data_IF_253530225831
#
_entry.id   IF_253530225831
#
_cell.length_a   1.000
_cell.length_b   1.000
_cell.length_c   1.000
_cell.angle_alpha   90.00
_cell.angle_beta   90.00
_cell.angle_gamma   90.00
#
_symmetry.space_group_name_H-M   'P 1'
#
loop_
_entity.id
_entity.type
_entity.pdbx_description
1 polymer ?
#
# COMPACT_ATOMS: atom_id res chain seq x y z
N UNK A 1 -25.19 1.34 14.20
CA UNK A 1 -23.71 1.62 13.18
C UNK A 1 -24.00 2.88 12.62
N UNK A 2 -23.34 3.77 12.58
CA UNK A 2 -22.92 5.12 11.64
C UNK A 2 -22.84 4.44 10.93
N UNK A 3 -23.59 4.36 9.20
CA UNK A 3 -22.97 4.05 7.94
C UNK A 3 -21.78 4.74 7.96
N UNK A 4 -20.90 4.30 8.10
CA UNK A 4 -19.36 4.84 7.75
C UNK A 4 -19.20 4.56 6.37
N UNK A 5 -19.75 5.69 5.41
CA UNK A 5 -19.45 5.40 4.34
C UNK A 5 -17.90 5.14 3.85
N UNK A 6 -17.55 4.16 3.44
CA UNK A 6 -15.89 3.29 3.28
C UNK A 6 -15.58 4.63 2.08
N UNK A 7 -14.22 5.02 2.32
CA UNK A 7 -13.73 5.71 1.49
C UNK A 7 -13.88 5.33 -0.29
N UNK A 8 -14.05 6.09 -1.34
CA UNK A 8 -13.45 5.31 -2.20
C UNK A 8 -12.38 4.43 -3.16
N UNK A 9 -11.36 4.69 -2.05
CA UNK A 9 -10.11 3.91 -2.37
C UNK A 9 -10.15 2.79 -1.36
N UNK A 10 -11.11 2.16 -1.05
CA UNK A 10 -11.23 1.44 0.15
C UNK A 10 -10.75 -0.42 -1.04
N UNK A 11 -10.06 -1.09 -0.39
CA UNK A 11 -9.98 -2.31 -1.20
C UNK A 11 -10.51 -3.13 -0.62
N UNK A 12 -11.21 -3.68 -1.94
CA UNK A 12 -12.16 -4.69 -1.94
C UNK A 12 -12.29 -5.98 -1.22
N UNK A 13 -11.26 -6.25 -1.14
CA UNK A 13 -10.86 -7.96 -0.09
C UNK A 13 -10.45 -7.51 1.38
N UNK A 14 -10.75 -6.11 2.01
CA UNK A 14 -10.94 -5.73 3.38
C UNK A 14 -11.91 -5.78 3.75
N UNK A 15 -12.26 -5.97 4.83
CA UNK A 15 -13.57 -5.96 5.56
C UNK A 15 -13.65 -4.42 6.23
N UNK A 16 -14.94 -4.35 6.23
CA UNK A 16 -15.06 -2.50 7.08
C UNK A 16 -14.21 -2.23 8.58
N UNK A 17 -13.90 -1.26 8.54
CA UNK A 17 -13.90 -0.87 10.04
C UNK A 17 -14.52 -1.61 11.11
N UNK A 18 -14.54 -2.09 12.49
CA UNK A 18 -15.37 -2.81 13.30
C UNK A 18 -15.68 -4.22 12.86
N UNK A 19 -15.48 -4.56 12.06
CA UNK A 19 -15.96 -6.32 11.55
C UNK A 19 -14.74 -6.64 11.86
N UNK A 20 -15.24 -7.64 13.03
CA UNK A 20 -14.49 -8.94 13.74
C UNK A 20 -13.09 -9.42 12.70
N UNK A 21 -13.34 -9.58 11.65
CA UNK A 21 -12.64 -9.74 10.41
C UNK A 21 -11.50 -8.67 9.80
N UNK A 22 -11.76 -7.49 10.29
CA UNK A 22 -11.09 -6.58 9.38
C UNK A 22 -9.53 -6.53 9.62
N UNK A 23 -9.04 -6.75 10.90
CA UNK A 23 -7.56 -6.48 11.00
C UNK A 23 -7.05 -7.67 9.72
N UNK A 24 -7.70 -9.15 10.33
CA UNK A 24 -7.20 -10.65 9.42
C UNK A 24 -6.85 -10.33 8.46
N UNK A 25 -8.57 -9.12 7.20
CA UNK A 25 -8.28 -9.33 5.91
C UNK A 25 -7.26 -7.96 5.38
N UNK A 26 -7.31 -7.16 6.34
CA UNK A 26 -6.26 -6.15 6.22
C UNK A 26 -4.67 -6.71 5.97
N UNK A 27 -4.75 -7.55 7.00
CA UNK A 27 -3.31 -8.32 7.56
C UNK A 27 -3.07 -8.96 6.09
N UNK A 28 -3.92 -9.58 5.35
CA UNK A 28 -3.83 -10.57 4.40
C UNK A 28 -3.01 -9.49 3.00
N UNK A 29 -3.92 -8.50 3.04
CA UNK A 29 -4.25 -7.88 2.00
C UNK A 29 -2.45 -7.09 1.66
N UNK A 30 -2.63 -6.28 3.03
CA UNK A 30 -1.62 -5.86 3.11
C UNK A 30 -0.01 -6.53 2.72
N UNK A 31 0.11 -7.79 3.45
CA UNK A 31 1.33 -8.76 2.80
C UNK A 31 1.34 -8.89 1.51
N UNK A 32 0.23 -8.96 0.95
CA UNK A 32 0.21 -9.18 -0.68
C UNK A 32 0.82 -8.08 -1.34
N UNK A 33 0.81 -6.72 -1.28
CA UNK A 33 1.57 -5.42 -1.21
C UNK A 33 3.16 -5.56 -0.99
N UNK A 34 3.57 -6.32 -0.35
CA UNK A 34 4.82 -6.11 0.44
C UNK A 34 5.83 -7.91 -0.04
N UNK A 35 7.04 -7.33 -0.24
CA UNK A 35 8.32 -8.39 -0.42
C UNK A 35 7.37 -9.77 0.50
N UNK A 36 7.85 -10.92 -0.22
CA UNK A 36 7.36 -12.02 0.41
C UNK A 36 7.97 -12.63 2.18
N UNK A 37 9.39 -12.21 2.35
CA UNK A 37 10.15 -12.27 3.25
C UNK A 37 10.09 -11.32 4.61
N UNK A 38 8.83 -10.37 4.62
CA UNK A 38 8.32 -9.32 5.60
C UNK A 38 7.71 -10.33 6.32
N UNK A 39 6.53 -11.45 5.54
CA UNK A 39 6.00 -12.42 6.62
C UNK A 39 6.31 -13.36 7.71
N UNK A 40 8.06 -13.35 7.55
CA UNK A 40 8.74 -14.13 8.49
C UNK A 40 8.71 -13.38 9.59
N UNK A 41 9.02 -11.93 9.89
CA UNK A 41 8.28 -10.83 10.63
C UNK A 41 7.44 -11.35 11.50
N UNK A 42 7.19 -12.02 12.41
CA UNK A 42 5.97 -12.36 13.01
C UNK A 42 5.23 -11.11 13.59
N UNK A 43 5.63 -9.74 14.12
CA UNK A 43 5.60 -8.67 15.11
C UNK A 43 4.63 -7.99 14.28
N UNK A 44 4.89 -8.50 12.49
CA UNK A 44 4.26 -7.50 11.98
C UNK A 44 2.56 -7.91 11.54
N UNK A 45 2.83 -9.59 11.09
CA UNK A 45 1.09 -10.75 11.77
C UNK A 45 0.61 -10.05 12.94
N UNK A 46 1.57 -9.86 14.35
CA UNK A 46 0.82 -9.63 15.33
C UNK A 46 0.43 -8.04 15.77
N UNK A 47 0.67 -7.15 15.31
CA UNK A 47 0.41 -5.62 14.99
C UNK A 47 0.02 -5.07 13.55
N UNK A 48 -1.01 -5.58 12.92
CA UNK A 48 -1.22 -4.72 11.57
C UNK A 48 -1.14 -3.39 11.56
N UNK A 49 -1.06 -2.11 12.63
CA UNK A 49 -0.85 -0.96 12.37
C UNK A 49 0.87 -0.89 11.99
N UNK A 50 1.55 -1.50 12.53
CA UNK A 50 2.73 -1.82 12.28
C UNK A 50 3.01 -2.00 10.90
N UNK A 51 2.60 -3.02 10.37
CA UNK A 51 2.63 -3.55 8.81
C UNK A 51 1.60 -2.57 8.03
N UNK A 52 0.72 -1.72 8.16
CA UNK A 52 0.32 -0.80 7.60
C UNK A 52 0.70 0.02 7.03
N UNK A 53 1.71 0.73 8.28
CA UNK A 53 2.66 2.09 8.34
C UNK A 53 3.95 1.42 7.10
N UNK A 54 4.60 0.17 7.67
CA UNK A 54 5.14 -0.56 6.53
C UNK A 54 5.18 -0.17 4.67
N UNK A 55 3.91 -0.56 4.56
CA UNK A 55 3.64 -0.82 3.54
C UNK A 55 3.23 0.38 3.10
N UNK A 56 2.94 1.85 3.62
CA UNK A 56 2.53 3.08 3.33
C UNK A 56 3.92 3.76 3.07
N UNK A 57 5.41 3.31 3.92
CA UNK A 57 6.50 3.32 3.38
C UNK A 57 7.08 2.88 2.35
N UNK A 58 6.68 2.13 2.28
CA UNK A 58 7.40 0.61 0.64
C UNK A 58 7.21 1.25 -0.06
N UNK A 59 5.16 1.27 -0.13
CA UNK A 59 4.84 2.07 -1.69
C UNK A 59 4.83 3.55 -1.93
N UNK A 60 5.43 4.23 -1.12
CA UNK A 60 6.38 5.77 -1.34
C UNK A 60 7.28 5.20 -1.76
N UNK A 61 8.30 4.77 -1.58
CA UNK A 61 9.37 4.60 -2.22
C UNK A 61 9.69 3.76 -3.58
N UNK A 62 8.26 2.78 -3.74
CA UNK A 62 8.09 2.09 -4.85
C UNK A 62 7.48 3.38 -5.91
N UNK A 63 6.80 4.28 -5.50
CA UNK A 63 6.18 5.21 -6.05
C UNK A 63 6.81 6.84 -6.58
N UNK A 64 8.12 6.34 -5.68
CA UNK A 64 9.12 7.44 -6.21
C UNK A 64 9.88 7.08 -6.98
N UNK A 65 10.64 5.69 -6.83
CA UNK A 65 11.20 5.08 -7.87
C UNK A 65 10.92 4.96 -9.10
N UNK A 66 9.14 4.15 -9.22
CA UNK A 66 8.73 4.16 -10.45
C UNK A 66 8.48 5.59 -11.20
N UNK A 67 8.57 6.95 -11.17
CA UNK A 67 8.68 8.04 -11.35
C UNK A 67 9.98 8.58 -11.67
N UNK A 68 11.03 7.91 -10.78
CA UNK A 68 12.48 8.23 -11.11
C UNK A 68 12.66 7.63 -12.50
N UNK A 69 12.62 6.35 -12.35
CA UNK A 69 12.74 5.52 -13.49
C UNK A 69 11.88 6.26 -14.70
N UNK A 70 11.08 6.75 -15.11
CA UNK A 70 10.27 7.36 -15.85
C UNK A 70 11.13 8.38 -16.35
N UNK A 71 11.18 9.28 -15.53
CA UNK A 71 12.52 10.67 -16.04
C UNK A 71 13.66 10.05 -16.67
N UNK A 72 14.28 9.40 -15.98
CA UNK A 72 15.58 8.97 -16.52
C UNK A 72 15.67 7.86 -17.75
N UNK A 73 14.73 6.84 -18.15
CA UNK A 73 14.70 5.75 -18.86
C UNK A 73 15.37 6.01 -20.34
N UNK A 74 14.72 7.14 -20.48
CA UNK A 74 14.83 7.53 -22.29
C UNK A 74 16.62 7.82 -22.52
N UNK A 75 17.33 8.65 -21.81
CA UNK A 75 18.39 8.81 -21.34
C UNK A 75 19.60 7.89 -21.06
N UNK A 76 18.76 6.67 -20.08
CA UNK A 76 19.88 6.01 -19.62
C UNK A 76 19.60 4.56 -20.50
N UNK A 77 18.77 4.63 -21.39
CA UNK A 77 18.24 3.30 -22.08
C UNK A 77 18.37 3.35 -23.46
N UNK A 78 18.49 4.55 -24.05
CA UNK A 78 18.34 4.78 -25.52
C UNK A 78 19.65 4.20 -26.27
N UNK A 79 20.62 4.19 -25.21
CA UNK A 79 22.21 3.38 -26.06
C UNK A 79 21.65 1.58 -25.85
N UNK A 80 21.21 1.15 -25.04
CA UNK A 80 20.32 -0.29 -25.31
C UNK A 80 19.40 -0.78 -25.84
N UNK A 81 18.42 0.08 -26.45
CA UNK A 81 17.19 0.08 -26.64
C UNK A 81 16.68 0.76 -28.03
N UNK A 82 16.09 -0.41 -28.79
CA UNK A 82 15.54 0.59 -29.87
C UNK A 82 14.14 1.37 -29.62
N UNK A 83 14.07 2.63 -30.11
CA UNK A 83 13.14 3.11 -30.27
C UNK A 83 11.61 2.82 -29.15
N UNK A 84 10.88 1.74 -30.15
CA UNK A 84 9.71 1.24 -30.17
C UNK A 84 9.60 0.39 -28.53
N UNK A 85 10.99 -0.07 -28.15
CA UNK A 85 11.04 -0.76 -27.05
C UNK A 85 11.10 0.35 -25.62
N UNK A 86 11.97 1.46 -25.98
CA UNK A 86 12.18 2.49 -25.13
C UNK A 86 10.83 3.03 -24.86
N UNK A 87 9.87 3.38 -25.87
CA UNK A 87 8.53 3.98 -25.73
C UNK A 87 7.36 2.73 -24.73
N UNK A 88 7.69 1.58 -25.09
CA UNK A 88 7.30 0.16 -23.93
C UNK A 88 7.55 0.45 -22.48
N UNK A 89 9.06 0.46 -22.08
CA UNK A 89 9.28 0.60 -20.87
C UNK A 89 8.77 1.89 -20.94
N UNK A 90 8.37 3.34 -21.19
CA UNK A 90 8.05 4.50 -20.59
C UNK A 90 6.24 4.06 -20.37
N UNK A 91 6.03 3.36 -21.30
CA UNK A 91 4.10 2.98 -20.85
C UNK A 91 3.84 2.22 -19.66
N UNK A 92 4.88 1.25 -19.60
CA UNK A 92 5.14 0.33 -18.00
C UNK A 92 5.65 1.25 -16.93
N UNK A 93 6.33 1.91 -16.92
CA UNK A 93 6.77 3.04 -15.92
C UNK A 93 5.48 4.07 -15.47
N UNK A 94 4.68 4.45 -16.46
CA UNK A 94 3.61 5.88 -16.06
C UNK A 94 2.31 4.59 -15.76
N UNK A 95 1.87 3.46 -16.56
CA UNK A 95 0.85 2.54 -16.35
C UNK A 95 1.20 1.92 -14.33
N UNK A 96 2.40 1.76 -13.98
CA UNK A 96 2.69 1.36 -12.55
C UNK A 96 2.71 2.42 -11.80
N UNK A 97 3.50 3.67 -12.15
CA UNK A 97 2.86 4.59 -11.18
C UNK A 97 1.62 5.16 -11.33
N UNK A 98 0.63 4.64 -12.19
CA UNK A 98 -0.80 5.28 -11.89
C UNK A 98 -1.37 4.08 -11.12
N UNK A 99 -1.24 3.08 -10.94
CA UNK A 99 -1.45 1.51 -10.28
C UNK A 99 -0.98 1.80 -8.68
N UNK A 100 0.52 2.06 -8.28
CA UNK A 100 1.14 1.99 -7.09
C UNK A 100 0.79 3.66 -5.97
N UNK A 101 0.23 4.62 -6.75
CA UNK A 101 -0.53 5.54 -6.81
C UNK A 101 -1.79 5.41 -6.34
N UNK A 102 -2.67 4.85 -6.26
CA UNK A 102 -3.87 4.51 -6.49
C UNK A 102 -3.97 2.98 -4.98
N UNK A 103 -2.99 2.28 -4.98
CA UNK A 103 -2.66 1.34 -4.10
C UNK A 103 -2.15 1.85 -3.00
N UNK A 104 -1.62 2.94 -2.67
CA UNK A 104 -0.70 3.98 -1.49
C UNK A 104 -1.92 4.48 -0.91
N UNK A 105 -3.37 5.37 -1.75
CA UNK A 105 -4.53 5.63 -1.25
C UNK A 105 -5.10 4.79 -0.67
N UNK A 106 -5.43 3.64 -1.00
CA UNK A 106 -6.24 2.66 -0.37
C UNK A 106 -5.39 1.91 0.83
N UNK A 107 -3.95 1.83 1.14
CA UNK A 107 -3.43 1.82 2.09
C UNK A 107 -3.35 2.73 3.26
N UNK A 108 -3.31 4.12 2.65
CA UNK A 108 -3.24 5.57 3.52
C UNK A 108 -4.62 5.13 4.27
N UNK A 109 -6.26 4.39 3.45
CA UNK A 109 -7.66 4.50 4.08
C UNK A 109 -7.45 3.85 5.58
N UNK A 110 -6.61 2.37 5.25
CA UNK A 110 -6.34 1.05 5.98
C UNK A 110 -5.97 1.59 7.03
N UNK A 111 -4.91 2.44 7.20
CA UNK A 111 -3.32 2.84 8.13
C UNK A 111 -4.29 3.89 8.19
N UNK A 112 -5.35 4.39 8.26
CA UNK A 112 -6.43 5.31 9.53
C UNK A 112 -7.16 4.89 10.18
N UNK A 113 -7.59 3.97 9.67
CA UNK A 113 -9.06 2.82 10.20
C UNK A 113 -7.83 2.23 11.26
N UNK A 114 -6.79 1.29 11.02
CA UNK A 114 -6.18 0.71 12.25
C UNK A 114 -5.63 1.31 13.17
N UNK A 115 -5.54 2.91 12.85
CA UNK A 115 -4.49 3.65 13.70
C UNK A 115 -5.80 4.22 14.59
N UNK A 116 -6.94 4.24 14.19
CA UNK A 116 -8.12 5.37 15.44
C UNK A 116 -8.29 4.03 16.05
N UNK A 117 -8.35 2.81 15.97
CA UNK A 117 -8.88 1.83 16.80
C UNK A 117 -8.18 1.54 18.09
N UNK A 118 -7.01 1.93 17.53
CA UNK A 118 -5.64 1.33 18.87
C UNK A 118 -5.95 2.72 20.15
N UNK A 119 -6.23 3.48 18.78
CA UNK A 119 -6.38 5.41 19.87
C UNK A 119 -7.49 4.79 20.93
N UNK A 120 -8.56 4.12 20.56
CA UNK A 120 -9.65 3.95 20.83
C UNK A 120 -9.54 2.90 22.76
N UNK A 121 -8.97 1.61 22.17
CA UNK A 121 -8.32 0.48 22.88
C UNK A 121 -7.30 1.09 23.97
N UNK A 122 -6.38 2.29 23.85
CA UNK A 122 -5.32 2.67 24.60
C UNK A 122 -6.37 3.93 25.70
N UNK A 123 -7.65 4.05 25.10
CA UNK A 123 -8.55 5.08 26.38
C UNK A 123 -9.33 4.38 26.97
N UNK A 124 -9.16 2.46 26.77
CA UNK A 124 -10.08 1.49 27.76
C UNK A 124 -9.87 1.07 28.78
N UNK A 125 -7.79 0.83 27.95
CA UNK A 125 -6.90 0.14 28.67
C UNK A 125 -6.56 1.41 30.40
N UNK A 126 -6.50 2.36 29.99
CA UNK A 126 -6.55 3.69 30.91
C UNK A 126 -7.75 3.97 32.05
N UNK A 127 -8.69 3.50 31.83
CA UNK A 127 -9.83 3.95 32.98
C UNK A 127 -10.03 2.94 33.83
#
# INVERSE_FOLDING_TARGET
>A
MPDQSLSSDWPASVHPPGSDSFERTAAVWLFDLLPADYRLHGVLRRYPVALSRLARQHLTAVLAATREGYRTARVDLRAHLPPHALEQVMRAYQAEGRRTAAVLRSVEAVDAALSSRRDGEAYEEGA
#
